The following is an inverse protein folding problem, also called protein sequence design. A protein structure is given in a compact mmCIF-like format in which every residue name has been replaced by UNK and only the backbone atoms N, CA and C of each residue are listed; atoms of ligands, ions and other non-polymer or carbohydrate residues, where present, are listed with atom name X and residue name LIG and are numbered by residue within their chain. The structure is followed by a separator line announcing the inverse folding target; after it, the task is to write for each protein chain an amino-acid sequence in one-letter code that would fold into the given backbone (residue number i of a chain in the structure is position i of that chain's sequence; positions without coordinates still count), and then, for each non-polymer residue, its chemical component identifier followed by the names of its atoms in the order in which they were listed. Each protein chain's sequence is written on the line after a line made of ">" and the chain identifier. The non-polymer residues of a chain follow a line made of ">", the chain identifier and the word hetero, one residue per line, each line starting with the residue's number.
data_IF_058359166672
#
_entry.id   IF_058359166672
#
_cell.length_a   1.000
_cell.length_b   1.000
_cell.length_c   1.000
_cell.angle_alpha   90.00
_cell.angle_beta   90.00
_cell.angle_gamma   90.00
#
_symmetry.space_group_name_H-M   'P 1'
#
loop_
_entity.id
_entity.type
_entity.pdbx_description
1 polymer ?
#
# COMPACT_ATOMS: atom_id res chain seq x y z
N UNK A 1 -1.18 -28.34 3.68
CA UNK A 1 -2.23 -27.10 3.10
C UNK A 1 -1.98 -26.36 2.22
N UNK A 2 -1.59 -26.01 1.24
CA UNK A 2 -0.94 -24.99 0.82
C UNK A 2 -1.79 -23.47 1.60
N UNK A 3 -0.82 -22.27 1.87
CA UNK A 3 -1.15 -21.28 2.95
C UNK A 3 -1.45 -20.46 1.57
N UNK A 4 -2.95 -19.86 1.54
CA UNK A 4 -3.10 -18.80 0.93
C UNK A 4 -3.47 -17.55 1.91
N UNK A 5 -2.67 -15.76 2.18
CA UNK A 5 -3.11 -15.32 2.83
C UNK A 5 -3.85 -14.14 1.98
N UNK A 6 -4.83 -13.85 2.44
CA UNK A 6 -5.59 -12.94 2.22
C UNK A 6 -5.27 -11.25 3.06
N UNK A 7 -4.83 -9.95 2.66
CA UNK A 7 -4.87 -8.91 3.68
C UNK A 7 -5.42 -7.86 3.22
N UNK A 8 -6.66 -7.54 3.85
CA UNK A 8 -7.02 -6.24 3.41
C UNK A 8 -6.57 -5.34 4.17
N UNK A 9 -6.36 -4.49 2.96
CA UNK A 9 -6.05 -2.81 3.39
C UNK A 9 -7.31 -2.36 3.70
N UNK A 10 -7.68 -2.11 5.36
CA UNK A 10 -9.12 -2.04 5.98
C UNK A 10 -9.43 -0.82 5.45
N UNK A 11 -8.85 0.60 5.66
CA UNK A 11 -9.31 1.96 5.58
C UNK A 11 -9.37 2.38 3.82
N UNK A 12 -8.63 1.54 3.44
CA UNK A 12 -8.50 1.90 2.14
C UNK A 12 -9.86 1.44 1.50
N UNK A 13 -10.77 0.31 1.52
CA UNK A 13 -11.69 -0.29 1.66
C UNK A 13 -13.10 0.52 2.21
N UNK A 14 -12.89 0.81 3.35
CA UNK A 14 -13.84 1.39 4.07
C UNK A 14 -13.76 2.88 3.36
N UNK A 15 -13.06 3.34 3.50
CA UNK A 15 -13.07 4.99 2.97
C UNK A 15 -13.56 4.93 1.52
N UNK A 16 -13.19 4.19 0.21
CA UNK A 16 -14.05 3.86 -0.61
C UNK A 16 -15.42 3.55 -0.83
N UNK A 17 -15.50 2.41 -0.22
CA UNK A 17 -17.36 2.41 -0.06
C UNK A 17 -18.06 3.52 0.77
N UNK A 18 -17.69 4.42 1.81
CA UNK A 18 -17.65 5.07 2.16
C UNK A 18 -18.35 6.90 1.01
N UNK A 19 -16.94 6.65 0.60
CA UNK A 19 -17.02 7.68 0.24
C UNK A 19 -18.29 7.76 -1.34
N UNK A 20 -18.53 6.72 -2.00
CA UNK A 20 -19.39 6.72 -2.74
C UNK A 20 -21.24 6.60 -2.62
N UNK A 21 -21.23 6.34 -1.21
CA UNK A 21 -22.69 6.70 -0.92
C UNK A 21 -23.69 7.74 -0.50
N UNK A 22 -24.81 7.98 -0.70
CA UNK A 22 -25.46 9.08 -0.97
C UNK A 22 -25.32 10.04 0.38
N UNK A 23 -25.45 9.06 1.75
CA UNK A 23 -25.23 9.82 2.85
C UNK A 23 -24.35 9.34 3.29
N UNK A 24 -23.14 10.60 4.11
CA UNK A 24 -22.34 9.97 4.58
C UNK A 24 -22.80 9.88 5.95
N UNK A 25 -23.34 9.97 6.40
CA UNK A 25 -23.91 9.52 7.98
C UNK A 25 -24.20 8.38 8.37
N UNK A 26 -24.56 7.45 7.18
CA UNK A 26 -25.14 6.24 7.17
C UNK A 26 -24.13 4.76 7.04
N UNK A 27 -24.00 4.78 8.65
CA UNK A 27 -22.42 3.83 8.89
C UNK A 27 -23.18 2.21 8.73
N UNK A 28 -24.76 2.12 8.59
CA UNK A 28 -25.37 1.03 8.32
C UNK A 28 -24.84 0.39 7.40
N UNK A 29 -25.47 1.09 6.20
CA UNK A 29 -25.04 1.42 4.65
C UNK A 29 -23.29 1.12 4.52
N UNK A 30 -22.63 1.55 4.86
CA UNK A 30 -21.33 1.33 4.82
C UNK A 30 -20.78 -0.10 5.24
N UNK A 31 -21.52 -0.41 6.32
CA UNK A 31 -21.14 -2.09 7.24
C UNK A 31 -22.43 -3.06 6.27
N UNK A 32 -23.05 -3.04 5.50
CA UNK A 32 -23.73 -3.69 4.81
C UNK A 32 -22.95 -4.00 3.18
N UNK A 33 -22.33 -2.55 3.06
CA UNK A 33 -21.84 -2.89 1.76
C UNK A 33 -20.10 -2.71 1.61
N UNK A 34 -19.10 -3.08 2.85
CA UNK A 34 -18.40 -3.60 3.40
C UNK A 34 -18.68 -5.33 3.21
N UNK A 35 -19.60 -5.72 3.85
CA UNK A 35 -19.70 -7.20 4.65
C UNK A 35 -19.92 -7.81 3.04
N UNK A 36 -20.99 -7.16 2.40
CA UNK A 36 -21.35 -8.37 0.69
C UNK A 36 -19.67 -7.87 0.21
N UNK A 37 -18.56 -6.99 0.45
CA UNK A 37 -17.86 -6.93 -0.62
C UNK A 37 -16.55 -8.03 0.01
N UNK A 38 -16.38 -7.76 1.21
CA UNK A 38 -15.45 -9.18 1.74
C UNK A 38 -16.19 -10.71 1.27
N UNK A 39 -17.89 -10.82 1.85
CA UNK A 39 -18.01 -11.52 1.24
C UNK A 39 -17.70 -12.38 -0.21
N UNK A 40 -17.58 -11.66 -0.87
CA UNK A 40 -17.17 -11.16 -2.46
C UNK A 40 -15.54 -11.79 -2.76
N UNK A 41 -15.07 -11.43 -2.07
CA UNK A 41 -13.50 -11.93 -1.80
C UNK A 41 -13.02 -12.81 -1.03
N UNK A 42 -14.28 -13.23 0.08
CA UNK A 42 -14.10 -14.88 0.09
C UNK A 42 -14.30 -15.86 -0.65
N UNK A 43 -15.09 -15.36 -1.24
CA UNK A 43 -15.90 -16.64 -2.55
C UNK A 43 -14.74 -16.52 -3.62
N UNK A 44 -14.42 -15.54 -4.14
CA UNK A 44 -13.43 -15.12 -5.24
C UNK A 44 -11.93 -15.91 -4.86
N UNK A 45 -11.50 -15.69 -3.45
CA UNK A 45 -9.68 -15.89 -3.29
C UNK A 45 -10.11 -16.87 -2.61
N UNK A 46 -10.84 -17.54 -2.09
CA UNK A 46 -10.92 -18.78 -0.86
C UNK A 46 -9.73 -18.87 0.24
N UNK A 47 -9.42 -17.99 0.56
CA UNK A 47 -8.40 -18.15 1.45
C UNK A 47 -8.50 -18.49 2.99
N UNK A 48 -7.06 -19.31 3.33
CA UNK A 48 -6.62 -20.29 4.35
C UNK A 48 -6.09 -19.36 5.61
N UNK A 49 -6.02 -18.20 5.73
CA UNK A 49 -5.74 -17.45 5.73
C UNK A 49 -6.14 -15.78 5.86
N UNK A 50 -6.83 -15.13 6.52
CA UNK A 50 -7.35 -13.71 6.11
C UNK A 50 -7.60 -13.25 7.38
N UNK A 51 -6.91 -11.76 6.83
CA UNK A 51 -6.64 -10.57 8.04
C UNK A 51 -7.00 -9.19 7.43
N UNK A 52 -7.54 -8.33 8.23
CA UNK A 52 -7.76 -6.73 8.19
C UNK A 52 -6.15 -6.02 8.69
N UNK A 53 -6.43 -5.15 7.96
CA UNK A 53 -5.34 -4.21 8.51
C UNK A 53 -5.85 -2.64 8.65
N UNK A 54 -5.79 -2.06 10.31
CA UNK A 54 -6.51 -1.09 10.22
C UNK A 54 -5.16 -0.34 10.85
N UNK A 55 -5.43 0.99 10.33
CA UNK A 55 -4.65 2.13 10.87
C UNK A 55 -5.10 2.88 12.20
N UNK A 56 -4.26 2.56 13.24
CA UNK A 56 -4.78 3.10 14.84
C UNK A 56 -4.70 4.18 14.89
N UNK A 57 -3.94 5.81 14.16
CA UNK A 57 -3.66 6.50 14.86
C UNK A 57 -3.63 7.34 13.65
N UNK A 58 -4.95 8.63 13.40
CA UNK A 58 -5.26 9.69 12.52
C UNK A 58 -4.51 10.70 12.32
N UNK A 59 -3.34 11.07 13.75
CA UNK A 59 -2.97 11.66 13.93
C UNK A 59 -1.17 11.72 13.86
N UNK A 60 -0.69 10.67 14.45
CA UNK A 60 0.67 10.36 14.07
C UNK A 60 1.52 9.83 12.49
N UNK A 61 1.96 11.03 12.37
CA UNK A 61 2.26 10.62 10.40
C UNK A 61 3.68 9.93 10.52
N UNK A 62 3.65 8.91 11.57
CA UNK A 62 4.76 7.90 11.90
C UNK A 62 6.19 8.35 11.10
N UNK A 63 7.45 7.31 11.41
CA UNK A 63 8.62 7.47 10.89
C UNK A 63 8.69 8.70 9.89
N UNK A 64 7.80 8.30 8.90
CA UNK A 64 7.75 8.95 7.69
C UNK A 64 7.94 10.62 7.25
N UNK A 65 6.88 10.69 8.61
CA UNK A 65 6.82 12.60 8.71
C UNK A 65 8.28 12.44 9.66
N UNK A 66 8.63 11.98 10.43
CA UNK A 66 10.39 12.29 10.68
C UNK A 66 11.21 12.74 10.32
N UNK A 67 11.30 11.32 8.77
CA UNK A 67 12.18 12.10 7.74
C UNK A 67 12.26 12.99 7.04
N UNK A 68 10.77 13.04 6.44
CA UNK A 68 9.89 14.20 5.48
C UNK A 68 9.14 15.24 6.15
N UNK A 69 8.81 15.92 6.85
CA UNK A 69 8.00 16.74 7.56
C UNK A 69 7.34 17.24 6.93
N UNK A 70 6.75 17.78 5.44
CA UNK A 70 5.56 17.62 4.42
C UNK A 70 4.71 16.13 4.32
N UNK A 71 5.13 14.93 4.67
CA UNK A 71 4.66 13.84 4.33
C UNK A 71 3.38 13.69 5.09
N UNK A 72 2.26 13.73 4.24
CA UNK A 72 0.69 13.65 4.55
C UNK A 72 0.30 14.65 5.31
N UNK A 73 1.06 16.06 5.53
CA UNK A 73 0.83 17.08 6.08
C UNK A 73 -0.72 17.68 6.03
N UNK A 74 -1.18 17.45 4.75
CA UNK A 74 -2.78 18.38 4.24
C UNK A 74 -3.53 17.24 4.18
N UNK A 75 -3.66 15.81 4.80
CA UNK A 75 -4.49 14.75 4.37
C UNK A 75 -5.53 15.26 5.05
N UNK A 76 -6.74 15.57 4.29
CA UNK A 76 -8.09 15.79 5.20
C UNK A 76 -8.36 14.04 5.87
N UNK A 77 -9.00 15.24 7.42
CA UNK A 77 -8.91 13.55 8.25
C UNK A 77 -10.35 13.12 7.75
N UNK A 78 -10.06 11.40 8.38
CA UNK A 78 -12.04 10.91 8.53
C UNK A 78 -13.25 11.95 8.49
N UNK A 79 -13.99 11.72 7.63
CA UNK A 79 -15.58 11.98 8.59
C UNK A 79 -15.39 11.75 9.57
N UNK A 80 -16.06 12.63 10.21
CA UNK A 80 -16.62 12.41 11.77
C UNK A 80 -17.58 11.16 12.10
N UNK A 81 -18.50 10.95 11.25
CA UNK A 81 -19.42 9.78 11.53
C UNK A 81 -19.17 8.69 10.92
N UNK A 82 -17.77 8.90 10.23
CA UNK A 82 -16.78 7.47 9.64
C UNK A 82 -16.22 7.05 10.98
N UNK A 83 -15.41 7.73 11.41
CA UNK A 83 -14.25 7.80 12.58
C UNK A 83 -15.16 7.20 13.72
N UNK A 84 -16.30 7.82 14.26
CA UNK A 84 -17.12 6.70 14.72
C UNK A 84 -17.94 5.42 14.82
N UNK A 85 -17.45 5.56 13.39
CA UNK A 85 -18.69 3.80 12.88
C UNK A 85 -17.48 2.67 12.97
N UNK A 86 -15.63 3.23 12.98
CA UNK A 86 -14.87 2.20 13.14
C UNK A 86 -15.25 1.31 13.68
N UNK A 87 -15.54 1.57 14.87
CA UNK A 87 -15.93 -0.05 15.59
C UNK A 87 -16.95 -0.56 15.57
N UNK A 88 -18.06 -0.45 15.00
CA UNK A 88 -18.85 -1.11 14.05
C UNK A 88 -18.77 -1.81 13.26
N UNK A 89 -18.22 -1.04 12.08
CA UNK A 89 -17.23 -1.64 10.81
C UNK A 89 -16.42 -3.11 11.27
N UNK A 90 -15.45 -3.04 12.19
CA UNK A 90 -14.76 -3.95 12.68
C UNK A 90 -15.36 -5.02 13.27
N UNK A 91 -16.21 -4.86 13.91
CA UNK A 91 -16.94 -5.89 14.75
C UNK A 91 -17.99 -6.87 13.81
N UNK A 92 -18.64 -5.75 12.82
CA UNK A 92 -19.32 -6.58 11.87
C UNK A 92 -17.93 -7.36 10.86
N UNK A 93 -17.34 -6.79 10.88
CA UNK A 93 -16.03 -7.88 9.81
C UNK A 93 -15.72 -9.20 10.57
N UNK A 94 -15.30 -9.08 11.89
CA UNK A 94 -14.83 -9.68 13.17
C UNK A 94 -16.24 -10.85 12.87
N UNK A 95 -17.46 -10.48 12.80
CA UNK A 95 -18.91 -11.18 12.77
C UNK A 95 -18.90 -12.16 11.27
N UNK A 96 -17.42 -12.00 10.59
CA UNK A 96 -17.42 -12.37 8.87
C UNK A 96 -16.22 -13.78 9.07
N UNK A 97 -15.72 -13.97 10.36
CA UNK A 97 -14.20 -14.52 10.72
C UNK A 97 -13.12 -14.06 10.47
N UNK A 98 -13.36 -12.41 10.05
CA UNK A 98 -11.91 -11.54 9.58
C UNK A 98 -11.23 -10.79 10.79
N UNK A 99 -10.53 -11.35 11.05
CA UNK A 99 -9.56 -10.61 12.60
C UNK A 99 -8.97 -9.00 12.08
N UNK A 100 -8.43 -8.46 12.79
CA UNK A 100 -8.03 -7.41 12.49
C UNK A 100 -6.53 -6.85 13.16
N UNK A 101 -5.75 -6.63 12.43
CA UNK A 101 -4.08 -5.93 13.19
C UNK A 101 -4.64 -4.50 13.56
N UNK A 102 -4.31 -4.25 14.59
CA UNK A 102 -4.27 -2.42 15.08
C UNK A 102 -2.95 -2.52 15.03
N UNK A 103 -2.04 -1.08 14.45
CA UNK A 103 -1.22 -0.73 14.17
C UNK A 103 -0.48 -0.18 15.61
N UNK A 104 0.41 -0.61 16.55
CA UNK A 104 1.05 0.15 17.22
C UNK A 104 2.12 1.12 17.29
N UNK A 105 1.74 1.77 16.70
CA UNK A 105 2.88 2.71 16.05
C UNK A 105 2.96 3.03 14.50
N UNK A 106 3.46 1.83 14.16
CA UNK A 106 3.77 1.77 12.48
C UNK A 106 2.51 2.04 11.52
N UNK A 107 3.37 2.50 10.63
CA UNK A 107 1.94 2.60 9.34
C UNK A 107 1.31 1.37 9.18
N UNK A 108 -0.36 1.14 8.50
CA UNK A 108 -0.47 0.26 8.13
C UNK A 108 -0.19 -0.66 6.96
N UNK A 109 0.38 0.56 5.78
CA UNK A 109 1.19 -0.14 4.63
C UNK A 109 2.58 -0.58 4.93
N UNK A 110 3.27 -0.28 6.32
CA UNK A 110 4.66 -1.40 6.58
C UNK A 110 3.88 -2.48 6.87
N UNK A 111 2.94 -2.92 8.00
CA UNK A 111 2.71 -3.70 8.98
C UNK A 111 1.72 -5.30 7.37
N UNK A 112 1.31 -4.09 6.63
CA UNK A 112 0.90 -5.36 5.36
C UNK A 112 2.10 -6.00 4.43
N UNK A 113 2.79 -4.81 4.52
CA UNK A 113 4.10 -5.48 3.68
C UNK A 113 5.20 -6.22 4.49
N UNK A 114 5.14 -6.22 5.84
CA UNK A 114 5.63 -7.00 6.55
C UNK A 114 5.10 -8.26 6.88
N UNK A 115 3.57 -8.59 7.17
CA UNK A 115 2.93 -9.77 6.54
C UNK A 115 3.16 -10.42 5.67
N UNK A 116 3.06 -9.80 4.45
CA UNK A 116 2.89 -10.08 2.75
C UNK A 116 4.13 -10.76 2.76
N UNK A 117 5.30 -10.16 2.71
CA UNK A 117 6.75 -10.48 2.19
C UNK A 117 6.88 -11.94 3.16
N UNK A 118 6.96 -11.97 4.46
CA UNK A 118 6.86 -12.84 5.54
C UNK A 118 6.49 -14.50 4.59
N UNK A 119 5.26 -14.06 4.22
CA UNK A 119 4.46 -15.44 3.76
C UNK A 119 4.72 -15.58 2.49
N UNK A 120 5.29 -14.54 1.56
CA UNK A 120 5.52 -15.01 0.18
C UNK A 120 7.07 -15.32 0.15
N UNK A 121 7.66 -15.19 1.25
CA UNK A 121 9.14 -15.91 1.19
C UNK A 121 8.99 -17.11 1.86
N UNK A 122 8.22 -17.64 2.61
CA UNK A 122 7.94 -18.93 2.39
C UNK A 122 7.26 -20.06 1.53
N UNK A 123 7.38 -19.30 0.29
CA UNK A 123 7.04 -19.82 -1.09
C UNK A 123 5.27 -19.94 -0.96
N UNK A 124 4.69 -19.25 -0.29
CA UNK A 124 3.45 -19.32 -0.07
C UNK A 124 2.41 -18.25 -0.70
N UNK A 125 1.27 -18.82 -0.98
CA UNK A 125 0.41 -17.72 -1.72
C UNK A 125 0.16 -16.16 -0.58
N UNK A 126 0.14 -15.16 -1.85
CA UNK A 126 -0.49 -13.99 -0.89
C UNK A 126 -1.11 -12.96 -2.22
N UNK A 127 -2.45 -12.61 -1.21
CA UNK A 127 -3.21 -11.33 -2.07
C UNK A 127 -3.39 -10.31 -1.09
N UNK A 128 -3.11 -8.96 -1.86
CA UNK A 128 -3.07 -7.99 -0.83
C UNK A 128 -4.91 -7.42 -1.68
N UNK A 129 -5.79 -7.01 -0.78
CA UNK A 129 -6.72 -6.52 -1.50
C UNK A 129 -6.51 -4.84 -1.22
N UNK A 130 -6.50 -4.09 -2.03
CA UNK A 130 -6.01 -2.32 -2.06
C UNK A 130 -5.93 -1.95 -3.49
N UNK A 131 -6.08 -0.83 -3.55
CA UNK A 131 -5.94 0.01 -4.87
C UNK A 131 -4.75 0.95 -4.34
N UNK A 132 -4.23 0.75 -3.72
CA UNK A 132 -2.99 1.75 -3.26
C UNK A 132 -1.61 0.72 -4.08
N UNK A 133 -1.10 1.67 -5.34
CA UNK A 133 0.40 1.17 -6.16
C UNK A 133 1.28 1.25 -5.65
N UNK A 134 1.23 1.74 -4.23
CA UNK A 134 2.50 1.30 -3.15
C UNK A 134 2.99 0.42 -2.65
N UNK A 135 1.77 -0.68 -2.74
CA UNK A 135 2.13 -2.02 -2.47
C UNK A 135 2.80 -3.14 -3.84
N UNK A 136 2.57 -2.08 -4.97
CA UNK A 136 3.03 -2.82 -6.38
C UNK A 136 4.53 -3.16 -6.17
N UNK A 137 5.45 -2.26 -5.39
CA UNK A 137 6.91 -2.57 -5.27
C UNK A 137 7.15 -3.91 -4.66
N UNK A 138 5.86 -4.86 -3.91
CA UNK A 138 6.35 -6.09 -3.46
C UNK A 138 6.08 -7.36 -4.47
N UNK A 139 5.43 -7.02 -5.44
CA UNK A 139 5.08 -8.25 -6.58
C UNK A 139 6.25 -8.91 -6.59
N UNK A 140 5.73 -10.53 -6.51
CA UNK A 140 6.84 -11.61 -6.87
C UNK A 140 5.73 -12.74 -7.74
N UNK A 141 6.20 -13.90 -7.61
CA UNK A 141 5.52 -14.68 -8.17
C UNK A 141 4.22 -15.27 -7.25
N UNK A 142 4.36 -15.38 -6.17
CA UNK A 142 3.70 -15.65 -4.90
C UNK A 142 2.75 -14.67 -4.47
N UNK A 143 3.38 -13.03 -4.31
CA UNK A 143 2.58 -12.17 -3.91
C UNK A 143 1.94 -11.39 -5.27
N UNK A 144 0.65 -10.62 -5.13
CA UNK A 144 -0.02 -10.13 -6.10
C UNK A 144 -1.12 -9.49 -5.22
N UNK A 145 -1.20 -8.15 -6.41
CA UNK A 145 -2.50 -7.02 -5.47
C UNK A 145 -3.85 -7.01 -6.21
N UNK A 146 -4.67 -6.91 -5.54
CA UNK A 146 -6.14 -6.74 -6.52
C UNK A 146 -6.89 -5.63 -6.00
N UNK A 147 -6.99 -5.06 -7.48
CA UNK A 147 -7.63 -3.34 -6.58
C UNK A 147 -9.25 -4.22 -7.16
N UNK A 148 -10.02 -4.67 -5.90
CA UNK A 148 -11.29 -4.71 -5.83
C UNK A 148 -12.29 -4.13 -6.61
N UNK A 149 -12.29 -2.87 -6.80
CA UNK A 149 -13.29 -2.00 -7.30
C UNK A 149 -13.03 -1.92 -8.62
N UNK A 150 -12.02 -2.30 -9.32
CA UNK A 150 -11.86 -2.23 -11.09
C UNK A 150 -11.92 -3.52 -11.12
N UNK A 151 -11.87 -4.72 -10.39
CA UNK A 151 -12.16 -6.03 -10.67
C UNK A 151 -10.41 -6.45 -11.42
N UNK A 152 -9.74 -5.94 -11.19
CA UNK A 152 -8.10 -5.92 -11.72
C UNK A 152 -7.22 -6.30 -11.00
N UNK A 153 -6.07 -6.67 -11.53
CA UNK A 153 -5.14 -6.92 -10.78
C UNK A 153 -4.08 -5.93 -10.72
N UNK A 154 -3.20 -5.77 -10.04
CA UNK A 154 -1.77 -4.40 -10.54
C UNK A 154 -0.76 -4.76 -10.44
N UNK A 155 -0.56 -5.98 -11.19
CA UNK A 155 0.51 -7.28 -12.03
C UNK A 155 1.65 -6.53 -12.61
N UNK A 156 2.74 -6.91 -13.14
CA UNK A 156 4.01 -6.97 -13.49
C UNK A 156 3.52 -5.81 -15.39
N UNK A 157 2.43 -6.65 -15.71
CA UNK A 157 1.85 -5.47 -17.01
C UNK A 157 1.36 -4.42 -16.97
N UNK A 158 0.58 -3.94 -15.39
CA UNK A 158 -0.36 -3.02 -15.15
C UNK A 158 1.07 -1.96 -14.94
N UNK A 159 2.25 -2.69 -14.10
CA UNK A 159 2.74 -1.62 -13.78
C UNK A 159 4.20 -0.80 -15.09
N UNK A 160 4.07 -2.01 -15.89
CA UNK A 160 4.86 -1.65 -17.42
C UNK A 160 3.91 -0.60 -18.31
N UNK A 161 2.64 -0.56 -18.14
CA UNK A 161 1.65 0.11 -18.59
C UNK A 161 1.82 1.65 -18.05
N UNK A 162 1.95 1.65 -17.01
CA UNK A 162 1.06 2.70 -15.70
C UNK A 162 2.29 3.66 -15.60
N UNK A 163 3.84 2.82 -15.51
CA UNK A 163 4.88 3.53 -14.91
C UNK A 163 6.20 3.07 -15.75
N UNK A 164 6.02 2.38 -16.68
CA UNK A 164 7.07 2.02 -17.58
C UNK A 164 8.97 1.49 -16.89
N UNK A 165 8.36 0.75 -15.63
CA UNK A 165 9.69 0.28 -14.87
C UNK A 165 9.32 -0.85 -14.60
N UNK A 166 9.83 -1.51 -13.68
CA UNK A 166 9.67 -3.06 -13.26
C UNK A 166 9.10 -2.44 -11.82
N UNK A 167 8.26 -3.74 -11.22
CA UNK A 167 7.40 -3.20 -9.91
C UNK A 167 9.03 -3.25 -8.62
N UNK A 168 10.62 -3.66 -8.90
CA UNK A 168 11.23 -4.05 -7.43
C UNK A 168 12.27 -2.01 -8.01
N UNK A 169 11.65 -1.28 -8.67
CA UNK A 169 11.99 0.00 -9.55
C UNK A 169 11.25 0.99 -8.88
N UNK A 170 10.27 0.87 -8.14
CA UNK A 170 8.74 1.98 -7.67
C UNK A 170 9.13 2.48 -7.10
N UNK A 171 10.02 2.55 -5.77
CA UNK A 171 10.60 3.12 -5.12
C UNK A 171 11.34 4.36 -5.55
N UNK A 172 12.27 3.61 -5.90
CA UNK A 172 13.33 4.65 -7.22
C UNK A 172 12.68 5.69 -8.33
N UNK A 173 11.30 5.38 -8.70
CA UNK A 173 10.47 5.97 -9.38
C UNK A 173 9.86 7.46 -8.95
N UNK A 174 9.25 6.73 -7.92
CA UNK A 174 8.57 7.65 -6.76
C UNK A 174 9.77 8.47 -5.54
N UNK A 175 10.86 8.24 -6.12
CA UNK A 175 12.05 9.08 -5.67
C UNK A 175 12.60 9.92 -6.20
N UNK A 176 12.13 9.41 -7.57
CA UNK A 176 12.05 10.65 -8.94
C UNK A 176 11.05 11.99 -9.28
N UNK A 177 10.26 11.01 -9.01
CA UNK A 177 8.88 12.11 -9.77
C UNK A 177 8.19 12.58 -8.81
N UNK A 178 8.35 11.87 -7.41
CA UNK A 178 7.40 12.62 -6.61
C UNK A 178 5.96 11.65 -6.42
N UNK A 179 5.19 12.27 -5.19
CA UNK A 179 3.96 11.60 -5.34
C UNK A 179 3.38 12.48 -4.47
N UNK A 180 2.17 13.45 -5.29
CA UNK A 180 1.62 14.76 -5.21
C UNK A 180 0.55 14.43 -3.83
N UNK A 181 0.03 13.10 -3.85
CA UNK A 181 -1.14 12.70 -3.10
C UNK A 181 -0.27 12.72 -1.23
N UNK A 182 0.98 12.14 -1.51
CA UNK A 182 1.20 12.17 -0.37
C UNK A 182 2.49 13.15 0.37
N UNK A 183 2.14 14.25 -0.40
CA UNK A 183 3.25 15.79 -0.41
C UNK A 183 4.59 15.22 -0.22
N UNK A 184 4.94 14.09 -1.11
CA UNK A 184 6.22 13.59 -1.38
C UNK A 184 6.64 14.44 -2.72
N UNK A 185 7.92 14.98 -2.62
CA UNK A 185 8.33 16.28 -3.86
C UNK A 185 9.39 15.61 -5.05
N UNK A 186 10.02 14.68 -4.76
CA UNK A 186 10.45 13.80 -5.92
C UNK A 186 11.85 15.07 -6.20
N UNK A 187 12.05 14.88 -7.63
CA UNK A 187 13.32 15.73 -8.31
C UNK A 187 12.48 16.92 -9.22
N UNK A 188 12.49 18.18 -9.03
CA UNK A 188 12.24 19.17 -9.47
C UNK A 188 12.22 19.38 -11.04
N UNK A 189 11.52 18.83 -11.83
CA UNK A 189 11.27 18.94 -13.06
C UNK A 189 11.73 17.54 -13.77
N UNK A 190 12.03 16.57 -13.08
CA UNK A 190 12.00 15.15 -13.22
C UNK A 190 10.58 14.39 -12.74
N UNK A 191 9.51 14.80 -14.20
CA UNK A 191 8.08 14.04 -14.29
C UNK A 191 8.36 12.23 -14.76
N UNK A 192 7.26 11.47 -14.98
CA UNK A 192 7.34 10.52 -15.29
C UNK A 192 7.81 9.74 -16.63
N UNK A 193 7.98 10.92 -17.31
CA UNK A 193 9.25 10.35 -18.73
C UNK A 193 10.20 10.71 -18.72
N UNK A 194 10.67 11.24 -17.53
CA UNK A 194 12.22 11.79 -17.25
C UNK A 194 12.45 10.47 -16.57
N UNK A 195 11.82 9.98 -15.66
CA UNK A 195 11.70 9.19 -14.54
C UNK A 195 11.95 7.31 -15.10
N UNK A 196 11.20 7.52 -16.19
CA UNK A 196 11.29 6.19 -17.15
C UNK A 196 12.50 6.18 -17.59
N UNK A 197 12.84 7.32 -18.47
CA UNK A 197 13.91 7.54 -19.61
C UNK A 197 15.32 7.17 -18.65
N UNK A 198 15.23 7.47 -17.18
CA UNK A 198 16.55 7.18 -16.64
C UNK A 198 16.40 5.74 -16.09
N UNK A 199 15.58 5.25 -15.53
CA UNK A 199 15.09 3.58 -15.02
C UNK A 199 15.08 2.33 -15.58
N UNK A 200 14.57 2.84 -17.23
CA UNK A 200 14.96 1.93 -18.26
C UNK A 200 16.46 1.70 -18.98
N UNK A 201 17.74 2.99 -18.57
CA UNK A 201 18.87 2.21 -18.40
C UNK A 201 20.04 2.57 -17.53
N UNK A 202 19.54 2.64 -16.16
CA UNK A 202 20.29 2.72 -15.03
C UNK A 202 19.07 1.71 -13.63
N UNK A 203 19.63 0.66 -13.29
CA UNK A 203 18.22 -0.22 -12.09
C UNK A 203 18.08 0.85 -10.86
N UNK A 204 18.48 1.63 -10.69
CA UNK A 204 18.29 2.78 -9.39
C UNK A 204 18.69 3.71 -9.55
N UNK A 205 18.56 5.05 -8.88
CA UNK A 205 19.15 6.34 -8.32
C UNK A 205 20.16 6.31 -8.24
N UNK A 206 21.21 5.46 -7.72
CA UNK A 206 22.13 5.59 -6.96
C UNK A 206 23.11 5.13 -8.51
N UNK A 207 22.91 3.92 -9.15
CA UNK A 207 23.72 4.25 -10.22
C UNK A 207 23.37 4.90 -11.52
N UNK A 208 22.39 5.62 -11.43
CA UNK A 208 22.00 6.56 -12.56
C UNK A 208 22.88 7.39 -12.16
N UNK A 209 22.68 8.52 -10.47
CA UNK A 209 23.30 9.65 -9.73
C UNK A 209 25.09 9.23 -10.25
N UNK A 210 26.09 7.74 -10.35
CA UNK A 210 27.17 7.92 -10.66
C UNK A 210 27.67 7.56 -11.71
N UNK A 211 27.02 7.03 -12.61
CA UNK A 211 26.95 6.68 -13.80
C UNK A 211 27.63 8.32 -14.89
N UNK A 212 28.74 7.49 -15.54
CA UNK A 212 29.61 8.76 -15.74
C UNK A 212 28.51 10.22 -17.27
N UNK A 213 27.63 8.93 -18.12
CA UNK A 213 27.13 9.18 -19.10
C UNK A 213 25.43 9.55 -19.12
N UNK A 214 25.09 9.77 -17.85
CA UNK A 214 23.90 10.40 -17.13
C UNK A 214 23.52 11.51 -18.39
N UNK A 215 22.56 11.62 -19.04
CA UNK A 215 22.26 12.75 -19.77
C UNK A 215 22.34 14.15 -19.33
N UNK A 216 22.76 15.26 -19.45
CA UNK A 216 23.23 15.99 -19.31
C UNK A 216 22.11 16.92 -18.71
N UNK A 217 21.10 16.62 -19.40
CA UNK A 217 19.30 17.60 -19.23
C UNK A 217 18.90 16.99 -17.67
N UNK A 218 19.74 16.04 -17.34
CA UNK A 218 19.06 15.27 -15.48
C UNK A 218 20.70 15.36 -14.58
N UNK A 219 21.94 15.89 -14.83
CA UNK A 219 23.44 15.56 -14.08
C UNK A 219 22.70 16.94 -13.08
N UNK A 220 22.78 18.17 -13.62
CA UNK A 220 22.79 19.23 -12.79
C UNK A 220 21.05 19.55 -11.77
N UNK A 221 19.90 18.53 -12.17
CA UNK A 221 19.24 18.59 -11.21
C UNK A 221 19.45 17.30 -10.11
N UNK A 222 20.14 15.89 -10.56
CA UNK A 222 20.72 14.81 -9.62
C UNK A 222 21.94 16.05 -8.83
N UNK A 223 22.10 16.32 -9.14
CA UNK A 223 23.64 17.05 -8.21
C UNK A 223 22.90 18.12 -7.53
N UNK A 224 21.73 18.47 -7.63
CA UNK A 224 21.22 19.66 -7.04
C UNK A 224 20.28 19.24 -5.64
N UNK A 225 19.48 17.66 -6.08
CA UNK A 225 18.47 17.16 -5.85
C UNK A 225 18.56 15.46 -4.97
N UNK A 226 19.88 15.02 -4.94
CA UNK A 226 19.87 13.67 -5.05
C UNK A 226 19.57 13.34 -3.76
N UNK A 227 19.96 14.20 -2.54
CA UNK A 227 19.74 13.97 -1.04
C UNK A 227 18.00 13.71 -0.82
N UNK A 228 17.32 14.97 -1.42
CA UNK A 228 15.65 14.72 -1.30
C UNK A 228 15.27 13.90 -2.47
N UNK A 229 15.93 13.17 -3.37
CA UNK A 229 15.20 12.04 -4.13
C UNK A 229 15.63 10.84 -2.76
N UNK A 230 16.87 10.69 -2.40
CA UNK A 230 17.10 9.50 -1.38
C UNK A 230 15.82 10.08 -0.18
N UNK A 231 15.68 10.59 0.34
CA UNK A 231 14.52 10.78 1.33
C UNK A 231 13.25 10.51 0.50
N UNK A 232 12.85 10.83 -0.33
CA UNK A 232 11.66 10.48 -1.24
C UNK A 232 11.19 8.72 -1.34
N UNK A 233 12.56 8.37 -2.30
CA UNK A 233 12.57 6.67 -2.30
C UNK A 233 12.46 6.03 -0.93
N UNK A 234 12.89 6.90 0.49
CA UNK A 234 12.86 6.03 1.11
C UNK A 234 11.80 5.96 2.06
N UNK A 235 10.46 7.37 1.68
CA UNK A 235 9.56 7.34 2.23
C UNK A 235 8.71 6.82 1.26
N UNK A 236 8.78 6.33 0.45
CA UNK A 236 7.62 5.61 -0.82
C UNK A 236 8.21 4.35 -0.50
N UNK A 237 9.23 3.40 0.11
CA UNK A 237 9.40 2.22 0.42
C UNK A 237 8.58 1.75 1.34
N UNK A 238 8.06 1.17 1.27
CA UNK A 238 7.90 -0.10 2.41
C UNK A 238 8.46 -0.70 3.14
N UNK A 239 8.35 -0.91 4.59
CA UNK A 239 9.45 -1.80 5.40
C UNK A 239 8.89 -2.76 5.88
N UNK A 240 9.53 -4.34 5.42
CA UNK A 240 8.88 -5.60 5.68
C UNK A 240 9.41 -6.46 6.51
N UNK A 241 10.18 -5.86 8.18
CA UNK A 241 10.87 -6.14 8.81
C UNK A 241 10.11 -5.63 10.13
N UNK A 242 8.86 -5.38 10.24
CA UNK A 242 8.45 -5.09 11.43
C UNK A 242 8.01 -6.76 12.39
N UNK A 243 7.80 -6.12 13.82
CA UNK A 243 7.91 -7.38 14.44
C UNK A 243 6.08 -7.22 14.66
N UNK A 244 5.24 -8.47 14.19
CA UNK A 244 4.09 -8.32 14.24
C UNK A 244 3.52 -8.94 15.70
N UNK A 245 4.39 -9.80 16.62
CA UNK A 245 3.77 -10.19 17.90
C UNK A 245 2.32 -11.13 17.75
N UNK A 246 2.34 -11.72 16.65
CA UNK A 246 1.71 -12.75 16.47
C UNK A 246 1.88 -13.90 15.39
N UNK A 247 1.49 -15.01 15.29
CA UNK A 247 1.67 -16.37 14.35
C UNK A 247 0.76 -16.07 13.20
N UNK A 248 0.96 -17.09 12.25
CA UNK A 248 -0.59 -17.24 11.44
C UNK A 248 -1.15 -18.11 11.58
N UNK A 249 -0.97 -19.00 13.02
CA UNK A 249 -2.35 -19.74 13.26
C UNK A 249 -3.70 -18.99 13.56
N UNK A 250 -2.71 -17.57 13.66
CA UNK A 250 -4.13 -16.54 14.88
C UNK A 250 -4.50 -16.04 14.14
N UNK A 251 -4.48 -16.43 12.44
CA UNK A 251 -4.83 -15.51 11.19
C UNK A 251 -5.51 -16.51 10.46
N UNK A 252 -6.01 -17.58 10.91
CA UNK A 252 -6.31 -18.92 10.67
C UNK A 252 -7.90 -18.52 9.86
N UNK A 253 -8.80 -18.77 8.66
CA UNK A 253 -10.14 -18.45 8.06
C UNK A 253 -10.72 -19.52 8.76
N UNK A 254 -11.81 -19.13 9.60
CA UNK A 254 -12.95 -20.53 9.79
C UNK A 254 -14.12 -20.17 9.67
N UNK A 255 -14.40 -20.52 8.51
CA UNK A 255 -15.98 -19.90 7.87
C UNK A 255 -17.35 -19.98 9.18
N UNK A 256 -17.92 -18.78 9.13
CA UNK A 256 -18.79 -19.09 10.32
C UNK A 256 -19.82 -19.18 9.94
N UNK A 257 -20.31 -20.47 10.51
CA UNK A 257 -21.22 -21.28 10.30
C UNK A 257 -22.60 -20.72 10.42
#
# INVERSE_FOLDING_TARGET
>A
MSIHLVIIDALNLIRRVHSVQPDPTDIARTITTTARTLNRILNESKPTHIIAVFDHHLQDRGWRAEVLPAYKQNRKPMPEPLMKGLDAIQQAWWELGIDSLLSDGAEADDLVATLAKKVADHGETVTIISTDKGYCQLLSPTLQIRDYFQHRWLDKPFIEAEFGVKPEQLADYWGLTGVSSSQVPGIPGIGPKAAKEILTTYPDIETAFLAEDLPKKYRKKFDEHIESARVCKLVSALKTDIDLGFNLQDIRYEAVS
#
